data_IF_668294729183
#
_entry.id   IF_668294729183
#
_cell.length_a   1.000
_cell.length_b   1.000
_cell.length_c   1.000
_cell.angle_alpha   90.00
_cell.angle_beta   90.00
_cell.angle_gamma   90.00
#
_symmetry.space_group_name_H-M   'P 1'
#
loop_
_entity.id
_entity.type
_entity.pdbx_description
1 polymer ?
#
# COMPACT_ATOMS: atom_id res chain seq x y z
N UNK A 1 40.94 17.51 40.55
CA UNK A 1 40.98 17.91 39.09
C UNK A 1 40.42 16.82 38.62
N UNK A 2 39.32 15.73 39.50
CA UNK A 2 38.43 15.04 39.06
C UNK A 2 37.00 15.54 38.89
N UNK A 3 36.57 16.04 39.23
CA UNK A 3 35.03 16.71 39.39
C UNK A 3 34.99 16.51 38.21
N UNK A 4 35.98 17.77 37.07
CA UNK A 4 35.43 18.00 35.59
C UNK A 4 35.58 17.02 34.68
N UNK A 5 36.46 16.11 35.09
CA UNK A 5 36.46 14.38 34.28
C UNK A 5 35.25 13.06 34.69
N UNK A 6 35.08 13.48 36.25
CA UNK A 6 33.24 13.16 36.61
C UNK A 6 32.35 13.24 35.34
N UNK A 7 32.09 14.72 35.33
CA UNK A 7 31.41 15.15 34.90
C UNK A 7 31.00 15.07 33.51
N UNK A 8 32.72 15.64 32.71
CA UNK A 8 32.77 14.65 30.91
C UNK A 8 31.94 13.45 30.89
N UNK A 9 32.52 12.53 32.00
CA UNK A 9 31.96 11.13 31.88
C UNK A 9 30.92 10.86 31.81
N UNK A 10 29.91 11.55 32.83
CA UNK A 10 28.66 11.54 32.74
C UNK A 10 27.83 12.21 31.80
N UNK A 11 27.82 13.49 31.35
CA UNK A 11 27.68 13.79 29.87
C UNK A 11 28.01 12.98 29.06
N UNK A 12 29.13 12.49 28.71
CA UNK A 12 28.98 11.54 27.35
C UNK A 12 28.26 10.37 27.79
N UNK A 13 27.93 9.81 29.21
CA UNK A 13 27.07 8.92 28.97
C UNK A 13 25.11 9.35 28.43
N UNK A 14 24.93 10.52 29.13
CA UNK A 14 23.83 11.59 28.61
C UNK A 14 23.84 11.72 27.39
N UNK A 15 24.49 12.31 26.69
CA UNK A 15 24.94 12.24 25.42
C UNK A 15 24.91 11.49 24.87
N UNK A 16 25.07 10.44 24.75
CA UNK A 16 25.04 8.62 24.19
C UNK A 16 23.52 8.11 23.98
N UNK A 17 22.63 9.08 24.96
CA UNK A 17 21.42 8.43 25.08
C UNK A 17 20.52 8.87 24.01
N UNK A 18 21.11 9.95 23.52
CA UNK A 18 19.67 11.04 22.20
C UNK A 18 19.68 9.68 21.21
N UNK A 19 20.78 9.64 20.28
CA UNK A 19 20.51 9.04 19.13
C UNK A 19 20.14 7.53 19.52
N UNK A 20 19.80 6.81 20.53
CA UNK A 20 19.46 5.63 20.67
C UNK A 20 18.03 5.87 21.37
N UNK A 21 17.62 6.78 22.18
CA UNK A 21 16.12 7.17 22.09
C UNK A 21 15.34 7.66 20.92
N UNK A 22 15.96 7.96 19.80
CA UNK A 22 15.37 8.33 18.97
C UNK A 22 15.34 7.08 17.83
N UNK A 23 16.28 6.42 17.93
CA UNK A 23 16.02 4.72 17.24
C UNK A 23 15.39 4.78 17.37
N UNK A 24 15.07 4.12 18.96
CA UNK A 24 14.06 3.19 19.54
C UNK A 24 12.74 3.61 19.48
N UNK A 25 12.07 5.40 19.23
CA UNK A 25 11.34 5.76 18.69
C UNK A 25 11.00 5.63 17.17
N UNK A 26 12.05 5.50 15.88
CA UNK A 26 11.67 5.52 14.91
C UNK A 26 11.60 3.55 14.76
N UNK A 27 12.05 2.70 15.43
CA UNK A 27 11.78 1.72 15.42
C UNK A 27 10.71 1.33 15.93
N UNK A 28 10.15 1.48 17.15
CA UNK A 28 8.53 1.52 17.47
C UNK A 28 7.77 1.90 16.34
N UNK A 29 7.56 3.24 15.51
CA UNK A 29 7.07 3.95 14.65
C UNK A 29 7.04 2.94 13.57
N UNK A 30 8.13 2.40 13.08
CA UNK A 30 8.56 1.38 12.22
C UNK A 30 7.65 0.02 11.95
N UNK A 31 7.36 -0.29 13.46
CA UNK A 31 6.61 -1.76 13.52
C UNK A 31 5.04 -1.38 13.68
N UNK A 32 5.01 -0.23 14.14
CA UNK A 32 3.75 0.49 13.52
C UNK A 32 2.90 0.11 12.25
N UNK A 33 4.12 0.85 11.72
CA UNK A 33 3.91 1.06 10.20
C UNK A 33 3.69 -0.37 9.47
N UNK A 34 4.45 -0.88 9.91
CA UNK A 34 5.09 -2.61 9.16
C UNK A 34 3.18 -2.94 9.43
N UNK A 35 2.80 -3.14 10.73
CA UNK A 35 1.46 -3.66 10.73
C UNK A 35 0.36 -2.93 10.13
N UNK A 36 0.52 -1.51 9.91
CA UNK A 36 -1.19 -0.97 9.57
C UNK A 36 -0.58 -1.03 7.61
N UNK A 37 1.00 -1.50 7.04
CA UNK A 37 1.12 -1.93 5.76
C UNK A 37 0.47 -3.42 5.21
N UNK A 38 0.49 -4.41 6.08
CA UNK A 38 -0.03 -5.62 6.13
C UNK A 38 -1.36 -5.49 6.24
N UNK A 39 -1.72 -4.42 7.09
CA UNK A 39 -3.39 -4.26 7.47
C UNK A 39 -4.09 -3.81 6.12
N UNK A 40 -3.48 -2.80 5.59
CA UNK A 40 -4.09 -1.65 4.05
C UNK A 40 -3.93 -3.57 3.07
N UNK A 41 -2.93 -4.11 2.87
CA UNK A 41 -2.31 -4.83 2.12
C UNK A 41 -3.87 -5.77 1.85
N UNK A 42 -4.24 -6.43 3.36
CA UNK A 42 -5.32 -7.41 3.55
C UNK A 42 -6.63 -6.36 3.04
N UNK A 43 -6.81 -5.29 3.47
CA UNK A 43 -8.23 -4.63 3.38
C UNK A 43 -7.78 -4.37 1.68
N UNK A 44 -7.15 -3.82 0.88
CA UNK A 44 -7.18 -3.76 -0.47
C UNK A 44 -7.39 -4.53 -1.15
N UNK A 45 -7.09 -6.40 -0.53
CA UNK A 45 -7.30 -7.52 -1.12
C UNK A 45 -8.49 -7.95 -1.07
N UNK A 46 -9.40 -7.57 0.20
CA UNK A 46 -10.32 -8.41 0.49
C UNK A 46 -11.96 -7.50 1.23
N UNK A 47 -11.80 -6.24 0.79
CA UNK A 47 -12.57 -5.51 1.43
C UNK A 47 -13.07 -4.14 0.02
N UNK A 48 -11.71 -3.36 -0.09
CA UNK A 48 -12.00 -2.26 -0.96
C UNK A 48 -12.61 -2.67 -2.49
N UNK A 49 -13.29 -1.96 -2.85
CA UNK A 49 -13.80 -1.82 -4.29
C UNK A 49 -12.83 -2.55 -5.20
N UNK A 50 -11.25 -2.90 -5.14
CA UNK A 50 -10.44 -3.03 -5.49
C UNK A 50 -10.99 -5.09 -5.99
N UNK A 51 -11.41 -5.22 -5.04
CA UNK A 51 -12.47 -6.98 -5.12
C UNK A 51 -12.82 -6.80 -6.19
N UNK A 52 -13.52 -6.33 -6.84
CA UNK A 52 -14.75 -5.99 -8.14
C UNK A 52 -13.38 -5.77 -9.54
N UNK A 53 -11.89 -6.08 -9.36
CA UNK A 53 -11.79 -6.39 -10.74
C UNK A 53 -10.68 -7.32 -10.53
N UNK A 54 -10.62 -8.30 -9.50
CA UNK A 54 -9.58 -9.63 -9.29
C UNK A 54 -10.85 -10.53 -10.32
N UNK A 55 -11.98 -10.35 -10.43
CA UNK A 55 -12.35 -11.00 -11.26
C UNK A 55 -12.80 -11.03 -12.80
N UNK A 56 -11.85 -10.02 -13.06
CA UNK A 56 -11.33 -9.56 -14.74
C UNK A 56 -10.02 -9.83 -14.89
N UNK A 57 -9.27 -10.13 -14.07
CA UNK A 57 -7.97 -10.69 -14.66
C UNK A 57 -7.10 -9.95 -14.28
N UNK A 58 -7.19 -8.57 -14.11
CA UNK A 58 -6.67 -7.21 -14.09
C UNK A 58 -5.13 -7.63 -13.01
N UNK A 59 -4.58 -8.25 -12.92
CA UNK A 59 -3.09 -8.64 -12.01
C UNK A 59 -2.46 -7.06 -11.13
N UNK A 60 -2.52 -5.64 -12.44
CA UNK A 60 -1.78 -4.69 -12.16
C UNK A 60 -1.92 -3.64 -11.19
N UNK A 61 -3.00 -3.44 -10.56
CA UNK A 61 -3.58 -3.09 -9.05
C UNK A 61 -2.93 -4.07 -7.94
N UNK A 62 -2.81 -5.33 -8.38
CA UNK A 62 -2.59 -6.29 -7.27
C UNK A 62 -1.28 -6.29 -7.08
N UNK A 63 -0.35 -5.87 -7.85
CA UNK A 63 0.79 -6.15 -7.61
C UNK A 63 1.45 -4.70 -6.86
N UNK A 64 1.41 -3.81 -6.71
CA UNK A 64 1.30 -3.04 -5.58
C UNK A 64 0.83 -3.39 -4.31
N UNK A 65 -0.24 -4.08 -3.98
CA UNK A 65 -0.37 -4.39 -2.54
C UNK A 65 -0.02 -5.45 -2.30
N UNK A 66 0.67 -6.31 -3.01
CA UNK A 66 1.57 -7.46 -2.47
C UNK A 66 2.80 -6.82 -2.01
N UNK A 67 3.43 -6.47 -3.02
CA UNK A 67 4.71 -5.79 -2.92
C UNK A 67 4.70 -4.98 -1.15
N UNK A 68 3.76 -4.67 -1.08
CA UNK A 68 3.41 -3.47 0.19
C UNK A 68 3.19 -4.14 1.48
N UNK A 69 2.38 -5.57 1.07
CA UNK A 69 2.43 -6.60 2.07
C UNK A 69 3.48 -6.59 2.58
N UNK A 70 4.36 -7.71 1.60
CA UNK A 70 5.57 -8.30 1.72
C UNK A 70 6.69 -7.36 2.73
N UNK A 71 7.04 -6.28 1.72
CA UNK A 71 7.89 -5.10 3.00
C UNK A 71 7.15 -4.94 4.00
N UNK A 72 5.75 -5.11 4.47
CA UNK A 72 5.52 -4.79 6.09
C UNK A 72 5.64 -6.18 6.80
N UNK A 73 5.23 -7.37 6.43
CA UNK A 73 6.07 -8.43 7.12
C UNK A 73 7.20 -8.37 7.47
N UNK A 74 8.90 -7.51 6.47
CA UNK A 74 9.77 -7.90 6.46
C UNK A 74 10.08 -6.60 7.75
N UNK A 75 9.23 -5.35 7.69
CA UNK A 75 9.18 -4.74 8.58
C UNK A 75 9.12 -4.96 9.84
N UNK A 76 7.98 -5.72 10.11
CA UNK A 76 7.05 -6.03 11.28
C UNK A 76 8.14 -7.32 11.97
N UNK A 77 8.85 -8.19 11.14
CA UNK A 77 10.31 -8.75 11.63
C UNK A 77 11.31 -8.28 11.60
N UNK A 78 11.86 -7.13 11.32
CA UNK A 78 13.30 -6.80 11.51
C UNK A 78 12.83 -5.94 12.62
N UNK A 79 11.90 -4.93 12.49
CA UNK A 79 11.67 -3.93 13.82
C UNK A 79 11.37 -4.66 15.24
N UNK A 80 10.16 -6.01 15.10
CA UNK A 80 9.77 -6.26 16.09
C UNK A 80 11.28 -6.71 16.71
N UNK A 81 12.50 -7.24 16.70
CA UNK A 81 13.53 -7.44 17.00
C UNK A 81 14.22 -6.71 17.02
N UNK A 82 14.34 -5.44 16.77
CA UNK A 82 14.76 -4.18 16.32
C UNK A 82 15.52 -3.55 17.81
N UNK A 83 14.02 -3.44 19.02
CA UNK A 83 14.89 -3.02 20.25
C UNK A 83 15.72 -3.36 21.61
N UNK A 84 15.80 -5.08 21.07
CA UNK A 84 16.91 -6.21 21.26
C UNK A 84 18.50 -5.38 20.33
N UNK A 85 18.49 -5.12 19.52
CA UNK A 85 19.92 -5.25 18.96
C UNK A 85 20.02 -3.60 18.92
N UNK A 86 19.09 -2.40 19.33
CA UNK A 86 19.24 -1.20 19.72
C UNK A 86 20.45 -1.21 20.98
N UNK A 87 19.69 -1.60 22.10
CA UNK A 87 19.96 -2.05 23.20
C UNK A 87 21.54 -3.02 23.30
N UNK A 88 21.79 -3.59 22.99
CA UNK A 88 23.58 -4.22 22.50
C UNK A 88 24.16 -3.53 21.75
N UNK A 89 25.53 -2.96 22.51
CA UNK A 89 26.20 -2.16 22.14
C UNK A 89 27.21 -3.28 20.37
N UNK A 90 26.96 -4.10 20.29
CA UNK A 90 27.77 -4.89 19.23
C UNK A 90 27.19 -3.95 17.88
N UNK A 91 28.63 -3.38 17.24
CA UNK A 91 28.65 -3.12 15.82
C UNK A 91 27.77 -3.96 14.63
N UNK A 92 28.07 -5.06 14.56
CA UNK A 92 27.81 -5.98 13.37
C UNK A 92 26.38 -6.09 13.24
N UNK A 93 25.90 -5.97 14.63
CA UNK A 93 24.25 -5.84 14.60
C UNK A 93 23.41 -4.87 14.35
N UNK A 94 23.95 -3.70 14.05
CA UNK A 94 23.38 -2.58 14.20
C UNK A 94 23.84 -2.36 12.69
N UNK A 95 24.79 -2.77 12.08
CA UNK A 95 25.35 -2.84 10.39
C UNK A 95 23.75 -3.37 9.54
N UNK A 96 23.75 -4.64 10.33
CA UNK A 96 22.99 -5.66 10.08
C UNK A 96 21.46 -5.18 9.62
N UNK A 97 21.55 -4.84 10.58
CA UNK A 97 20.05 -3.79 10.85
C UNK A 97 19.71 -2.97 10.01
N UNK A 98 20.83 -1.57 9.58
CA UNK A 98 20.65 -0.75 9.00
C UNK A 98 20.74 -1.05 7.25
N UNK A 99 21.20 -2.47 7.03
CA UNK A 99 21.47 -2.65 5.65
C UNK A 99 19.64 -3.33 5.50
N UNK A 100 19.14 -4.44 6.35
CA UNK A 100 17.65 -4.41 6.24
C UNK A 100 16.92 -3.20 6.02
N UNK A 101 17.30 -1.86 6.77
CA UNK A 101 16.26 -0.79 6.61
C UNK A 101 16.52 -0.30 5.45
N UNK A 102 17.26 -0.43 4.72
CA UNK A 102 17.85 0.65 3.60
C UNK A 102 17.21 -0.66 2.45
N UNK A 103 16.92 -1.91 2.54
CA UNK A 103 16.32 -2.78 1.55
C UNK A 103 15.10 -2.54 1.81
N UNK A 104 14.40 -2.75 2.81
CA UNK A 104 12.91 -2.69 3.58
C UNK A 104 12.47 -1.20 2.60
N UNK A 105 13.70 0.12 2.83
CA UNK A 105 13.17 1.67 1.80
C UNK A 105 13.07 1.40 0.22
N UNK A 106 13.74 0.54 0.33
CA UNK A 106 13.55 0.50 -1.62
C UNK A 106 12.82 -0.40 -2.11
N UNK A 107 11.66 -1.35 -1.20
CA UNK A 107 11.30 -2.04 -1.95
C UNK A 107 9.68 -1.21 -1.65
N UNK A 108 10.04 -0.08 -0.32
CA UNK A 108 8.74 0.80 0.23
C UNK A 108 8.43 1.43 -1.13
N UNK A 109 9.85 1.85 -1.41
CA UNK A 109 9.67 3.26 -2.70
C UNK A 109 9.05 2.43 -3.85
N UNK A 110 10.05 0.99 -4.11
CA UNK A 110 9.22 0.03 -5.86
C UNK A 110 7.32 0.20 -5.25
N UNK A 111 7.25 -0.11 -4.61
CA UNK A 111 5.60 -0.10 -4.25
C UNK A 111 5.12 1.16 -4.53
N UNK A 112 5.88 2.20 -3.52
CA UNK A 112 4.78 3.87 -4.03
C UNK A 112 4.84 4.44 -5.28
N UNK A 113 6.51 3.92 -6.05
CA UNK A 113 6.53 4.17 -7.58
C UNK A 113 6.17 3.75 -8.14
N UNK A 114 5.80 2.03 -8.47
CA UNK A 114 4.65 1.51 -8.77
C UNK A 114 3.01 2.08 -8.36
N UNK A 115 2.59 1.97 -7.79
CA UNK A 115 1.17 2.50 -7.73
C UNK A 115 0.91 3.93 -8.10
N UNK A 116 1.63 5.04 -8.05
CA UNK A 116 2.07 6.30 -8.44
C UNK A 116 1.84 5.91 -10.45
N UNK A 117 2.89 5.19 -10.77
CA UNK A 117 2.38 5.11 -12.38
C UNK A 117 1.12 4.59 -12.64
N UNK A 118 0.86 3.24 -11.96
CA UNK A 118 -0.39 2.92 -12.16
C UNK A 118 -1.57 3.42 -12.27
N UNK A 119 -1.81 4.66 -11.45
CA UNK A 119 -2.90 5.35 -11.15
C UNK A 119 -3.12 6.19 -12.35
N UNK A 120 -2.05 6.03 -13.10
CA UNK A 120 -2.06 7.29 -14.54
C UNK A 120 -2.77 6.10 -15.86
N UNK A 121 -2.38 5.11 -15.60
CA UNK A 121 -2.17 4.01 -16.97
C UNK A 121 -3.35 3.30 -16.46
N UNK A 122 -4.43 3.49 -14.86
CA UNK A 122 -5.64 2.34 -15.00
C UNK A 122 -7.14 3.16 -15.53
N UNK A 123 -6.98 4.15 -16.20
CA UNK A 123 -7.89 4.69 -17.05
C UNK A 123 -8.27 4.25 -18.18
N UNK A 124 -7.36 3.71 -19.37
CA UNK A 124 -7.36 3.24 -20.35
C UNK A 124 -7.59 1.37 -20.36
N UNK A 125 -7.02 0.81 -19.30
CA UNK A 125 -7.44 -0.01 -18.77
C UNK A 125 -8.76 -0.77 -18.52
N UNK A 126 -9.19 0.06 -17.74
CA UNK A 126 -10.78 -0.20 -17.02
C UNK A 126 -11.79 -0.06 -18.24
N UNK A 127 -11.39 1.15 -19.10
CA UNK A 127 -12.59 1.41 -20.58
C UNK A 127 -12.14 0.12 -21.23
N UNK A 128 -11.00 -0.29 -21.85
CA UNK A 128 -11.31 -1.76 -22.24
C UNK A 128 -12.26 -2.96 -21.73
N UNK A 129 -11.52 -3.30 -20.46
CA UNK A 129 -12.84 -3.78 -19.75
C UNK A 129 -13.85 -4.06 -19.67
N UNK A 130 -14.11 -2.58 -19.01
CA UNK A 130 -15.80 -2.06 -19.34
C UNK A 130 -15.97 -2.76 -20.26
N UNK A 131 -15.47 -2.37 -21.94
CA UNK A 131 -16.41 -2.89 -23.48
C UNK A 131 -16.04 -3.77 -23.80
N UNK A 132 -15.40 -4.48 -23.10
CA UNK A 132 -15.56 -6.17 -23.14
C UNK A 132 -16.32 -6.93 -22.49
N UNK A 133 -16.88 -6.55 -21.44
CA UNK A 133 -17.94 -7.01 -20.68
C UNK A 133 -19.20 -6.26 -21.19
N UNK A 134 -19.48 -4.97 -21.39
CA UNK A 134 -20.60 -5.00 -22.25
C UNK A 134 -20.82 -5.52 -23.74
N UNK A 135 -19.69 -5.59 -24.71
CA UNK A 135 -20.03 -6.20 -25.69
C UNK A 135 -20.22 -7.77 -25.42
N UNK A 136 -19.48 -8.41 -24.56
CA UNK A 136 -20.34 -10.28 -24.57
C UNK A 136 -21.68 -10.04 -23.08
N UNK A 137 -21.89 -9.09 -22.93
CA UNK A 137 -23.37 -9.10 -21.94
C UNK A 137 -24.71 -9.81 -22.70
N UNK A 138 -25.16 -11.09 -22.49
CA UNK A 138 -25.91 -11.77 -22.70
C UNK A 138 -27.48 -11.40 -21.85
N UNK A 139 -28.50 -10.60 -22.31
CA UNK A 139 -29.59 -10.92 -22.00
C UNK A 139 -30.53 -12.25 -21.36
N UNK A 140 -30.15 -13.12 -22.46
CA UNK A 140 -30.81 -14.13 -22.27
C UNK A 140 -30.18 -15.31 -20.56
N UNK A 141 -29.02 -14.93 -20.39
CA UNK A 141 -27.93 -16.16 -19.45
C UNK A 141 -27.78 -15.35 -18.58
N UNK A 142 -28.25 -14.69 -17.96
CA UNK A 142 -27.95 -13.92 -16.44
C UNK A 142 -26.92 -14.17 -15.66
N UNK A 143 -26.91 -15.05 -15.77
CA UNK A 143 -26.60 -16.17 -14.37
C UNK A 143 -25.75 -17.18 -15.30
N UNK A 144 -25.33 -16.71 -16.13
CA UNK A 144 -24.90 -18.29 -16.72
C UNK A 144 -23.14 -17.68 -16.84
N UNK A 145 -23.32 -16.89 -17.73
CA UNK A 145 -21.79 -16.75 -18.07
C UNK A 145 -21.06 -15.42 -16.68
N UNK A 146 -19.90 -15.45 -16.94
CA UNK A 146 -19.25 -15.24 -15.42
C UNK A 146 -19.09 -13.60 -16.00
N UNK A 147 -19.10 -13.08 -16.99
CA UNK A 147 -19.01 -12.12 -17.56
C UNK A 147 -19.81 -10.85 -17.16
N UNK A 148 -21.09 -11.50 -17.28
CA UNK A 148 -22.12 -11.21 -17.04
C UNK A 148 -22.54 -10.74 -15.20
N UNK A 149 -22.18 -12.05 -14.91
CA UNK A 149 -22.40 -11.72 -13.35
C UNK A 149 -21.19 -11.16 -12.67
N UNK A 150 -19.97 -11.03 -13.59
CA UNK A 150 -19.01 -9.62 -12.70
C UNK A 150 -19.64 -7.95 -13.24
N UNK A 151 -20.20 -8.23 -14.51
CA UNK A 151 -21.18 -6.86 -14.50
C UNK A 151 -22.08 -6.57 -13.77
N UNK A 152 -22.80 -7.25 -13.49
CA UNK A 152 -23.91 -7.33 -12.40
C UNK A 152 -23.67 -6.63 -11.46
N UNK A 153 -22.32 -7.59 -10.73
CA UNK A 153 -21.73 -7.08 -8.75
C UNK A 153 -21.10 -5.37 -9.54
N UNK A 154 -20.89 -4.98 -10.40
CA UNK A 154 -20.32 -4.13 -10.47
C UNK A 154 -20.88 -2.91 -10.72
N UNK A 155 -22.35 -3.20 -11.14
CA UNK A 155 -23.64 -2.17 -11.20
C UNK A 155 -24.12 -2.37 -9.82
N UNK A 156 -24.32 -2.74 -8.96
CA UNK A 156 -24.88 -2.98 -7.91
C UNK A 156 -23.91 -2.68 -6.59
N UNK A 157 -22.78 -2.68 -6.71
CA UNK A 157 -21.52 -2.13 -5.55
C UNK A 157 -21.43 -0.94 -6.11
N UNK A 158 -21.10 -0.56 -7.14
CA UNK A 158 -20.62 1.01 -7.42
C UNK A 158 -22.27 1.67 -7.55
N UNK A 159 -23.17 1.34 -7.93
CA UNK A 159 -24.56 2.04 -8.06
C UNK A 159 -24.76 2.50 -9.17
N UNK A 160 -24.02 2.13 -10.12
CA UNK A 160 -23.61 2.75 -11.64
C UNK A 160 -24.28 1.71 -12.99
N UNK A 161 -24.59 2.43 -13.79
CA UNK A 161 -24.89 1.47 -15.24
C UNK A 161 -23.98 1.28 -16.72
N UNK A 162 -23.69 0.56 -16.92
CA UNK A 162 -22.49 0.92 -18.16
C UNK A 162 -21.50 1.24 -18.13
N UNK A 163 -20.82 1.74 -19.41
CA UNK A 163 -19.41 2.39 -19.20
C UNK A 163 -19.52 3.50 -18.25
N UNK A 164 -20.57 4.63 -19.57
CA UNK A 164 -20.81 5.93 -19.58
C UNK A 164 -22.22 5.80 -19.35
N UNK A 165 -23.14 5.06 -19.27
CA UNK A 165 -24.77 5.41 -18.81
C UNK A 165 -25.01 4.12 -19.80
N UNK A 166 -26.23 4.37 -19.74
CA UNK A 166 -27.61 3.05 -20.30
C UNK A 166 -27.12 2.77 -21.95
N UNK A 167 -26.56 4.18 -22.37
CA UNK A 167 -26.98 3.89 -23.95
C UNK A 167 -26.42 3.52 -24.19
N UNK A 168 -25.22 2.94 -23.93
CA UNK A 168 -24.00 2.10 -24.02
C UNK A 168 -24.57 0.34 -24.49
N UNK A 169 -26.02 0.08 -24.10
CA UNK A 169 -26.65 -1.18 -24.73
C UNK A 169 -27.01 -0.71 -25.74
N UNK A 170 -27.45 -0.02 -26.55
CA UNK A 170 -27.93 -0.15 -27.79
C UNK A 170 -29.24 -0.79 -27.68
N UNK A 171 -30.28 -0.40 -26.68
CA UNK A 171 -31.06 -1.07 -27.24
C UNK A 171 -31.51 -2.09 -26.61
N UNK A 172 -30.36 -2.86 -26.15
CA UNK A 172 -30.50 -4.14 -25.52
C UNK A 172 -31.06 -3.43 -24.13
N UNK A 173 -32.37 -4.12 -22.90
CA UNK A 173 -32.95 -3.47 -21.96
C UNK A 173 -31.83 -3.84 -21.00
N UNK A 174 -31.48 -2.76 -20.32
CA UNK A 174 -30.32 -2.80 -18.99
C UNK A 174 -31.37 -3.62 -17.76
N UNK A 175 -30.35 -4.66 -17.28
CA UNK A 175 -31.03 -5.92 -16.68
C UNK A 175 -31.51 -5.10 -15.05
N UNK A 176 -32.31 -5.69 -14.12
CA UNK A 176 -32.57 -5.79 -12.67
C UNK A 176 -31.52 -5.44 -12.47
N UNK A 177 -30.49 -4.96 -12.04
CA UNK A 177 -28.72 -4.22 -11.61
C UNK A 177 -28.58 -2.91 -11.86
N UNK A 178 -29.33 -2.57 -12.62
CA UNK A 178 -29.65 -0.70 -13.32
C UNK A 178 -31.05 -0.43 -13.40
N UNK A 179 -31.86 -1.55 -12.50
CA UNK A 179 -33.72 -0.88 -11.90
C UNK A 179 -33.61 -0.08 -10.94
N UNK A 180 -34.02 0.79 -10.18
CA UNK A 180 -35.48 1.21 -10.94
C UNK A 180 -35.32 2.25 -11.76
N UNK A 181 -34.11 3.38 -12.05
CA UNK A 181 -34.02 4.18 -12.12
C UNK A 181 -32.91 4.46 -13.41
N UNK A 182 -32.53 3.36 -14.51
CA UNK A 182 -31.52 3.32 -15.30
C UNK A 182 -30.71 4.87 -15.79
N UNK A 183 -31.73 5.67 -15.96
CA UNK A 183 -31.92 7.39 -16.74
C UNK A 183 -31.15 7.69 -15.99
N UNK A 184 -30.93 7.75 -14.33
CA UNK A 184 -30.42 8.16 -13.26
C UNK A 184 -29.16 7.61 -13.05
N UNK A 185 -28.47 7.08 -13.61
CA UNK A 185 -27.15 6.88 -12.74
C UNK A 185 -25.78 7.10 -13.60
N UNK A 186 -24.65 7.12 -13.12
CA UNK A 186 -23.44 7.53 -13.78
C UNK A 186 -22.57 6.13 -14.36
N UNK A 187 -22.26 6.96 -15.22
CA UNK A 187 -21.65 5.13 -15.91
C UNK A 187 -20.30 4.87 -14.96
N UNK A 188 -20.40 3.20 -14.94
CA UNK A 188 -19.41 2.73 -13.78
C UNK A 188 -17.96 3.50 -14.02
N UNK A 189 -17.45 3.42 -15.70
CA UNK A 189 -15.94 3.77 -15.68
C UNK A 189 -15.26 4.68 -14.57
N UNK A 190 -16.27 5.81 -14.70
CA UNK A 190 -16.09 6.97 -13.04
C UNK A 190 -16.12 6.94 -12.42
N UNK A 191 -17.03 5.93 -12.11
CA UNK A 191 -16.48 4.98 -10.11
C UNK A 191 -15.84 4.17 -9.95
N UNK A 192 -15.39 3.46 -10.69
CA UNK A 192 -14.52 2.36 -11.01
C UNK A 192 -12.84 2.98 -10.99
N UNK A 193 -12.67 4.13 -11.81
CA UNK A 193 -11.44 5.13 -12.27
C UNK A 193 -11.24 5.92 -10.60
N UNK A 194 -12.31 6.29 -9.74
CA UNK A 194 -12.09 7.12 -9.02
C UNK A 194 -12.01 6.41 -7.91
N UNK A 195 -12.64 4.99 -7.49
CA UNK A 195 -11.90 4.02 -6.81
C UNK A 195 -10.80 3.06 -6.84
N UNK A 196 -10.36 2.67 -7.87
CA UNK A 196 -8.97 2.46 -7.62
C UNK A 196 -8.11 3.31 -8.17
N UNK A 197 -7.91 4.75 -8.37
CA UNK A 197 -7.01 5.81 -7.83
C UNK A 197 -6.91 6.24 -6.71
N UNK A 198 -7.85 5.91 -5.50
CA UNK A 198 -8.14 5.62 -4.18
C UNK A 198 -7.42 5.04 -3.53
N UNK A 199 -7.16 3.95 -4.10
CA UNK A 199 -6.12 2.87 -3.42
C UNK A 199 -4.99 2.78 -3.51
N UNK A 200 -4.88 3.05 -4.86
CA UNK A 200 -3.29 2.99 -5.78
C UNK A 200 -2.59 4.38 -4.75
N UNK A 201 -3.04 5.35 -4.43
CA UNK A 201 -2.87 6.83 -3.62
C UNK A 201 -2.67 6.24 -2.25
N UNK A 202 -3.67 5.73 -1.56
CA UNK A 202 -3.08 4.73 -0.49
C UNK A 202 -1.55 4.05 0.00
N UNK A 203 -1.52 3.14 -1.00
CA UNK A 203 -0.43 1.92 -1.32
C UNK A 203 0.25 3.24 -1.56
N UNK A 204 0.39 4.44 -2.51
CA UNK A 204 1.81 5.09 -2.54
C UNK A 204 2.17 5.78 -1.07
N UNK A 205 0.88 6.68 -0.79
CA UNK A 205 0.95 7.23 0.71
C UNK A 205 1.79 6.36 1.21
N UNK A 206 1.41 5.10 1.62
CA UNK A 206 2.18 4.16 2.66
C UNK A 206 3.73 3.76 2.43
N UNK A 207 3.97 3.57 0.86
CA UNK A 207 4.53 3.44 0.04
C UNK A 207 6.30 4.28 0.13
N UNK A 208 5.71 5.75 0.16
CA UNK A 208 6.58 6.85 0.31
C UNK A 208 6.65 7.10 1.71
N UNK A 209 5.64 6.98 2.70
CA UNK A 209 6.41 6.97 4.21
C UNK A 209 6.68 6.56 4.65
N UNK A 210 7.08 5.27 4.08
CA UNK A 210 7.94 4.13 4.84
C UNK A 210 9.05 4.32 4.28
N UNK A 211 9.33 4.36 3.12
CA UNK A 211 10.61 5.08 2.26
C UNK A 211 11.58 6.05 2.96
N UNK A 212 10.78 6.80 3.42
CA UNK A 212 11.50 8.34 4.15
C UNK A 212 11.54 7.84 5.39
N UNK A 213 11.00 7.14 6.22
CA UNK A 213 11.25 6.29 7.41
C UNK A 213 12.46 5.54 7.95
N UNK A 214 12.26 5.09 6.30
CA UNK A 214 13.31 3.82 6.81
C UNK A 214 14.93 4.85 6.13
N UNK A 215 14.87 5.15 5.34
CA UNK A 215 16.19 6.51 5.67
C UNK A 215 16.84 6.85 6.86
N UNK A 216 15.37 7.61 7.18
CA UNK A 216 15.79 8.06 8.86
C UNK A 216 16.65 7.24 9.65
N UNK A 217 15.52 6.07 9.59
CA UNK A 217 16.24 4.64 10.58
C UNK A 217 17.67 4.38 10.16
N UNK A 218 17.91 4.27 9.23
CA UNK A 218 19.11 4.10 8.58
C UNK A 218 20.39 4.90 8.86
N UNK A 219 20.31 5.86 8.67
CA UNK A 219 20.82 7.16 9.20
C UNK A 219 21.30 7.52 10.66
N UNK A 220 20.41 7.47 11.42
CA UNK A 220 20.46 7.44 12.94
C UNK A 220 20.97 5.74 12.92
N UNK A 221 20.82 4.72 12.62
CA UNK A 221 22.18 3.64 12.93
C UNK A 221 23.29 4.06 12.40
N UNK A 222 23.21 4.47 11.74
CA UNK A 222 25.11 4.79 11.20
C UNK A 222 25.80 5.78 11.75
N UNK A 223 24.87 7.00 12.41
CA UNK A 223 25.35 7.57 13.05
C UNK A 223 25.86 7.24 14.64
N UNK A 224 24.64 6.43 15.00
CA UNK A 224 24.85 4.95 16.66
C UNK A 224 26.09 4.58 16.30
N UNK A 225 26.31 3.48 15.25
CA UNK A 225 27.71 3.00 14.54
C UNK A 225 29.12 3.71 14.77
N UNK A 226 28.83 4.88 14.28
CA UNK A 226 30.00 5.99 13.98
C UNK A 226 30.62 6.28 15.72
N UNK A 227 29.50 6.68 16.06
CA UNK A 227 29.47 6.91 17.62
C UNK A 227 29.83 6.09 18.55
N UNK A 228 30.06 4.76 18.19
CA UNK A 228 30.06 3.24 18.64
C UNK A 228 31.82 3.11 18.81
N UNK A 229 32.36 3.93 17.88
CA UNK A 229 33.80 3.97 17.06
C UNK A 229 34.83 4.76 18.22
N UNK A 230 34.24 5.70 18.34
CA UNK A 230 34.62 6.87 19.01
C UNK A 230 34.99 6.71 20.89
#
# INVERSE_FOLDING_TARGET
MDRYLCDEWLQSERLNSIPRCVLLVLNALSWILGCSSIGLSIYEFYYSDYHLIRASNIVGPFTGCFILGAAGILLVLVHGAGSTRVLKRSRQKLLVFSIAALINGIIFLSAGLWASNYSEKVGPEIAEMLSKLVRKYDETRLLITDETKFMNMIHFKLNCCGITGVSDFKGRWPLMSCSPHPERRTGCLSMLKSALRLGLFRVGLCGFTGSVLQGFVAVFAILLMRWNRS
#
